data_IF_902325271361
#
_entry.id   IF_902325271361
#
_cell.length_a   1.000
_cell.length_b   1.000
_cell.length_c   1.000
_cell.angle_alpha   90.00
_cell.angle_beta   90.00
_cell.angle_gamma   90.00
#
_symmetry.space_group_name_H-M   'P 1'
#
loop_
_entity.id
_entity.type
_entity.pdbx_description
1 polymer ?
#
# COMPACT_ATOMS: atom_id res chain seq x y z
N UNK A 1 45.71 50.73 -26.00
CA UNK A 1 45.56 49.18 -26.45
C UNK A 1 45.08 48.50 -24.97
N UNK A 2 46.27 48.42 -23.91
CA UNK A 2 46.38 47.40 -22.64
C UNK A 2 44.86 47.09 -21.99
N UNK A 3 44.71 48.32 -21.65
CA UNK A 3 43.34 48.59 -20.66
C UNK A 3 42.32 47.72 -21.16
N UNK A 4 41.67 47.88 -22.85
CA UNK A 4 40.93 47.74 -22.94
C UNK A 4 40.96 46.02 -23.04
N UNK A 5 42.05 45.31 -23.34
CA UNK A 5 42.13 43.49 -23.45
C UNK A 5 41.61 43.37 -21.75
N UNK A 6 41.98 44.08 -21.22
CA UNK A 6 41.57 43.32 -19.89
C UNK A 6 40.16 43.35 -19.23
N UNK A 7 39.43 44.53 -19.91
CA UNK A 7 38.39 44.96 -19.30
C UNK A 7 36.99 43.77 -19.45
N UNK A 8 37.83 43.60 -21.36
CA UNK A 8 36.95 42.18 -22.12
C UNK A 8 37.26 41.43 -21.36
N UNK A 9 38.28 40.87 -21.15
CA UNK A 9 38.50 39.95 -20.59
C UNK A 9 38.06 39.30 -19.23
N UNK A 10 37.85 40.65 -18.42
CA UNK A 10 37.47 40.33 -16.90
C UNK A 10 35.66 40.42 -16.96
N UNK A 11 35.15 40.88 -18.25
CA UNK A 11 33.84 40.89 -18.39
C UNK A 11 33.41 39.30 -19.13
N UNK A 12 33.84 39.19 -20.06
CA UNK A 12 33.81 37.64 -20.83
C UNK A 12 33.62 36.35 -19.30
N UNK A 13 34.88 36.30 -18.65
CA UNK A 13 34.83 35.86 -17.29
C UNK A 13 33.36 36.06 -15.98
N UNK A 14 33.46 37.22 -16.15
CA UNK A 14 32.40 37.38 -15.60
C UNK A 14 31.10 37.01 -16.33
N UNK A 15 30.36 37.08 -17.52
CA UNK A 15 29.61 36.23 -18.15
C UNK A 15 29.78 34.70 -18.27
N UNK A 16 30.72 34.32 -18.40
CA UNK A 16 30.66 32.85 -18.05
C UNK A 16 30.87 31.98 -17.06
N UNK A 17 30.99 33.14 -15.48
CA UNK A 17 30.77 32.59 -14.61
C UNK A 17 29.39 33.10 -14.13
N UNK A 18 28.24 33.80 -15.42
CA UNK A 18 27.20 34.16 -14.54
C UNK A 18 26.47 32.99 -15.57
N UNK A 19 26.86 32.46 -16.48
CA UNK A 19 25.95 31.77 -17.65
C UNK A 19 26.38 30.25 -16.46
N UNK A 20 28.19 29.83 -15.61
CA UNK A 20 27.73 28.71 -14.91
C UNK A 20 27.33 28.64 -13.44
N UNK A 21 26.65 29.76 -12.81
CA UNK A 21 25.85 30.10 -12.03
C UNK A 21 24.63 30.09 -11.71
N UNK A 22 24.12 30.27 -13.39
CA UNK A 22 22.46 29.88 -13.98
C UNK A 22 23.07 28.44 -14.09
N UNK A 23 23.23 27.15 -13.31
CA UNK A 23 23.19 26.23 -13.54
C UNK A 23 21.06 26.11 -13.59
N UNK A 24 20.71 26.08 -14.56
CA UNK A 24 19.30 25.67 -14.85
C UNK A 24 18.98 25.02 -13.97
N UNK A 25 18.93 25.33 -12.53
CA UNK A 25 17.65 24.70 -11.69
C UNK A 25 16.47 24.36 -12.79
N UNK A 26 16.15 23.22 -13.31
CA UNK A 26 15.52 22.69 -14.41
C UNK A 26 14.00 22.78 -13.24
N UNK A 27 13.58 24.06 -13.30
CA UNK A 27 12.12 23.76 -12.20
C UNK A 27 11.33 22.82 -12.84
N UNK A 28 10.18 22.36 -11.70
CA UNK A 28 9.34 20.76 -12.44
C UNK A 28 8.85 21.66 -14.35
N UNK A 29 8.05 21.16 -14.46
CA UNK A 29 7.25 21.03 -15.98
C UNK A 29 6.50 20.09 -15.94
N UNK A 30 5.48 20.25 -16.73
CA UNK A 30 4.11 19.99 -17.05
C UNK A 30 4.04 19.55 -18.42
N UNK A 31 4.41 17.91 -18.56
CA UNK A 31 4.21 17.17 -19.85
C UNK A 31 2.81 16.78 -20.12
N UNK A 32 2.17 17.49 -20.76
CA UNK A 32 0.74 17.02 -21.77
C UNK A 32 1.03 15.57 -22.30
N UNK A 33 -0.06 14.53 -21.55
CA UNK A 33 -0.03 12.94 -21.73
C UNK A 33 -1.43 12.84 -23.07
N UNK A 34 -2.04 14.01 -23.23
CA UNK A 34 -3.20 13.63 -24.39
C UNK A 34 -2.66 15.09 -25.32
N UNK A 35 -3.57 14.89 -26.17
CA UNK A 35 -3.71 16.30 -27.46
C UNK A 35 -5.25 17.10 -26.65
N UNK A 36 -5.63 18.13 -26.70
CA UNK A 36 -6.70 19.09 -26.74
C UNK A 36 -7.74 18.44 -27.64
N UNK A 37 -7.40 17.63 -28.69
CA UNK A 37 -8.74 17.27 -29.84
C UNK A 37 -9.67 16.56 -28.78
N UNK A 38 -10.96 16.11 -29.15
CA UNK A 38 -11.80 15.47 -28.71
C UNK A 38 -11.71 14.20 -29.14
N UNK A 39 -11.77 12.54 -28.26
CA UNK A 39 -11.94 11.65 -28.66
C UNK A 39 -12.69 11.28 -30.34
N UNK A 40 -11.69 10.77 -30.85
CA UNK A 40 -12.81 10.80 -32.53
C UNK A 40 -14.11 9.49 -31.88
N UNK A 41 -14.28 8.31 -31.22
CA UNK A 41 -15.22 7.84 -30.82
C UNK A 41 -16.44 8.90 -30.37
N UNK A 42 -16.26 10.03 -29.87
CA UNK A 42 -17.46 10.95 -28.85
C UNK A 42 -17.60 10.67 -27.62
N UNK A 43 -17.00 9.78 -27.29
CA UNK A 43 -16.50 9.54 -25.45
C UNK A 43 -15.92 11.08 -25.22
N UNK A 44 -16.49 11.80 -23.90
CA UNK A 44 -16.30 12.18 -22.84
C UNK A 44 -14.98 12.04 -21.89
N UNK A 45 -15.59 10.68 -21.26
CA UNK A 45 -14.72 10.58 -20.23
C UNK A 45 -14.91 8.70 -20.36
N UNK A 46 -14.07 8.07 -19.10
CA UNK A 46 -14.67 6.89 -18.92
C UNK A 46 -14.57 7.05 -17.14
N UNK A 47 -15.44 6.28 -16.36
CA UNK A 47 -15.34 6.36 -14.74
C UNK A 47 -14.92 5.09 -14.10
N UNK A 48 -14.57 5.54 -12.66
CA UNK A 48 -14.18 4.64 -12.31
C UNK A 48 -15.62 3.43 -11.38
N UNK A 49 -16.55 4.24 -11.82
CA UNK A 49 -17.76 3.46 -11.34
C UNK A 49 -18.13 2.02 -12.32
N UNK A 50 -17.73 2.63 -14.01
CA UNK A 50 -17.97 1.50 -14.86
C UNK A 50 -16.85 0.30 -14.98
N UNK A 51 -15.78 0.74 -14.26
CA UNK A 51 -14.21 -0.44 -14.13
C UNK A 51 -13.19 0.52 -13.73
N UNK A 52 -12.16 -0.15 -14.10
CA UNK A 52 -10.75 -0.02 -13.60
C UNK A 52 -9.84 1.13 -14.94
N UNK A 53 -10.04 2.01 -14.86
CA UNK A 53 -9.56 3.08 -15.89
C UNK A 53 -7.80 3.17 -15.72
N UNK A 54 -6.89 3.09 -16.92
CA UNK A 54 -5.57 3.08 -16.73
C UNK A 54 -5.00 3.65 -18.09
N UNK A 55 -3.51 4.25 -18.01
CA UNK A 55 -3.05 4.74 -18.44
C UNK A 55 -1.43 4.46 -18.79
N UNK A 56 -0.81 3.76 -20.12
CA UNK A 56 0.51 3.44 -20.09
C UNK A 56 1.33 4.98 -20.53
N UNK A 57 2.13 6.03 -19.89
CA UNK A 57 1.99 7.13 -19.83
C UNK A 57 4.04 6.90 -20.35
N UNK A 58 4.49 7.82 -21.26
CA UNK A 58 6.20 7.57 -22.10
C UNK A 58 6.75 8.89 -21.40
N UNK A 59 7.12 8.99 -20.53
CA UNK A 59 7.71 9.99 -19.72
C UNK A 59 9.26 10.17 -20.04
N UNK A 60 9.43 11.53 -20.61
CA UNK A 60 10.18 11.72 -21.27
C UNK A 60 11.12 13.37 -20.66
N UNK A 61 12.06 13.84 -20.90
CA UNK A 61 12.56 15.35 -20.74
C UNK A 61 12.66 15.46 -19.35
N UNK A 62 12.67 14.43 -17.97
CA UNK A 62 13.40 14.96 -16.53
C UNK A 62 12.54 13.77 -16.11
N UNK A 63 12.93 13.81 -14.95
CA UNK A 63 12.78 12.55 -13.85
C UNK A 63 11.06 12.98 -13.43
N UNK A 64 10.27 12.03 -12.97
CA UNK A 64 8.96 11.79 -12.73
C UNK A 64 8.91 11.73 -11.89
N UNK A 65 7.95 12.98 -11.58
CA UNK A 65 8.29 13.48 -9.53
C UNK A 65 6.89 13.62 -9.31
N UNK A 66 5.60 13.56 -10.32
CA UNK A 66 3.92 14.05 -9.85
C UNK A 66 3.06 13.56 -11.29
N UNK A 67 1.98 13.94 -11.00
CA UNK A 67 0.80 14.18 -11.97
C UNK A 67 -0.02 15.24 -11.27
N UNK A 68 -0.80 15.84 -12.53
CA UNK A 68 -2.01 16.53 -12.66
C UNK A 68 -3.09 15.74 -13.18
N UNK A 69 -3.88 15.26 -12.82
CA UNK A 69 -5.19 14.69 -13.19
C UNK A 69 -6.07 15.84 -12.89
N UNK A 70 -6.71 16.27 -14.31
CA UNK A 70 -8.43 17.20 -14.42
C UNK A 70 -9.08 16.12 -14.27
N UNK A 71 -10.40 15.68 -13.90
CA UNK A 71 -11.14 14.94 -13.40
C UNK A 71 -12.53 15.82 -12.96
N UNK A 72 -13.69 15.30 -13.98
CA UNK A 72 -15.44 15.63 -13.12
C UNK A 72 -15.59 14.07 -11.79
N UNK A 73 -16.08 15.00 -11.25
CA UNK A 73 -16.94 14.40 -10.24
C UNK A 73 -17.67 15.04 -8.97
N UNK A 74 -18.45 14.14 -8.00
CA UNK A 74 -19.53 14.55 -7.24
C UNK A 74 -18.23 14.33 -5.63
N UNK A 75 -18.38 15.47 -4.79
CA UNK A 75 -18.03 15.20 -3.63
C UNK A 75 -19.10 14.30 -2.78
N UNK A 76 -18.71 13.39 -1.73
CA UNK A 76 -17.75 13.08 -1.36
C UNK A 76 -16.85 11.76 -2.34
N UNK A 77 -15.69 11.92 -2.70
CA UNK A 77 -14.94 11.07 -3.75
C UNK A 77 -13.87 10.64 -2.98
N UNK A 78 -13.36 9.47 -3.54
CA UNK A 78 -12.16 8.57 -2.68
C UNK A 78 -11.94 7.77 -4.12
N UNK A 79 -10.67 7.89 -4.79
CA UNK A 79 -10.18 7.29 -6.07
C UNK A 79 -8.51 6.77 -5.94
N UNK A 80 -8.12 5.51 -5.63
CA UNK A 80 -7.06 4.62 -5.73
C UNK A 80 -6.30 5.26 -6.58
N UNK A 81 -5.00 5.30 -6.59
CA UNK A 81 -4.09 5.90 -7.71
C UNK A 81 -3.09 4.72 -7.71
N UNK A 82 -2.52 4.07 -8.35
CA UNK A 82 -1.26 3.26 -8.24
C UNK A 82 -0.59 3.38 -9.93
N UNK A 83 0.61 3.90 -9.65
CA UNK A 83 1.76 3.79 -10.46
C UNK A 83 2.55 2.78 -10.65
N UNK A 84 2.77 2.20 -11.59
CA UNK A 84 3.21 0.71 -11.96
C UNK A 84 4.86 1.22 -12.88
N UNK A 85 5.89 0.62 -12.76
CA UNK A 85 7.12 0.84 -13.87
C UNK A 85 6.90 0.11 -15.49
N UNK A 86 6.43 0.16 -15.97
CA UNK A 86 5.54 -0.63 -17.51
C UNK A 86 6.81 -1.96 -17.73
N UNK A 87 6.34 -3.09 -18.07
CA UNK A 87 6.53 -4.04 -18.13
C UNK A 87 6.17 -4.17 -19.73
N UNK A 88 6.29 -5.67 -20.11
CA UNK A 88 6.07 -5.80 -21.73
C UNK A 88 4.21 -5.24 -21.76
N UNK A 89 3.33 -5.58 -21.06
CA UNK A 89 2.09 -5.66 -21.10
C UNK A 89 1.39 -4.90 -19.64
N UNK A 90 0.00 -4.59 -20.34
CA UNK A 90 -0.75 -4.35 -18.78
C UNK A 90 -1.02 -5.26 -17.85
N UNK A 91 -1.19 -7.03 -18.33
CA UNK A 91 -1.16 -7.59 -17.40
C UNK A 91 0.05 -8.45 -16.05
N UNK A 92 0.89 -8.27 -17.35
CA UNK A 92 2.39 -8.74 -16.87
C UNK A 92 2.49 -7.33 -15.65
N UNK A 93 2.30 -5.73 -16.30
CA UNK A 93 2.89 -4.59 -15.38
C UNK A 93 2.16 -4.43 -14.21
N UNK A 94 0.76 -5.19 -14.19
CA UNK A 94 -0.22 -4.76 -12.97
C UNK A 94 -0.15 -6.06 -12.00
N UNK A 95 0.88 -7.32 -12.31
CA UNK A 95 1.35 -8.41 -11.77
C UNK A 95 2.53 -7.81 -10.76
N UNK A 96 3.24 -6.60 -11.24
CA UNK A 96 4.38 -6.43 -10.25
C UNK A 96 4.00 -5.14 -8.96
N UNK A 97 4.65 -5.12 -7.99
CA UNK A 97 4.87 -4.11 -7.37
C UNK A 97 4.62 -2.60 -7.95
N UNK A 98 3.58 -1.85 -7.46
CA UNK A 98 3.62 -0.42 -8.07
C UNK A 98 4.81 0.05 -7.22
N UNK A 99 4.89 0.87 -7.77
CA UNK A 99 6.31 1.87 -7.59
C UNK A 99 5.75 3.74 -6.62
N UNK A 100 4.59 3.78 -6.60
CA UNK A 100 3.75 4.92 -5.83
C UNK A 100 2.24 4.05 -5.99
N UNK A 101 1.55 4.58 -4.51
CA UNK A 101 0.58 4.62 -4.62
C UNK A 101 -0.04 5.49 -3.45
N UNK A 102 -1.47 6.08 -4.27
CA UNK A 102 -2.13 7.25 -3.04
C UNK A 102 -3.66 7.04 -3.00
N UNK A 103 -4.62 7.87 -2.38
CA UNK A 103 -5.52 8.38 -2.19
C UNK A 103 -5.96 9.19 -2.73
N UNK A 104 -6.47 9.66 -4.25
CA UNK A 104 -7.16 11.09 -4.17
C UNK A 104 -8.38 11.03 -3.72
N UNK A 105 -8.52 12.72 -2.85
CA UNK A 105 -10.01 12.32 -2.31
C UNK A 105 -10.24 13.72 -2.30
N UNK A 106 -11.54 14.21 -2.06
CA UNK A 106 -12.57 15.26 -1.96
C UNK A 106 -13.73 14.99 -1.11
N UNK A 107 -13.34 15.63 0.45
CA UNK A 107 -14.51 15.21 1.32
C UNK A 107 -15.17 16.30 1.48
N UNK A 108 -15.27 17.64 0.59
CA UNK A 108 -16.41 18.63 0.69
C UNK A 108 -17.42 18.38 0.33
N UNK A 109 -18.65 18.13 1.24
CA UNK A 109 -19.48 18.20 0.23
C UNK A 109 -20.26 19.70 -0.42
N UNK A 110 -20.03 19.79 -1.80
CA UNK A 110 -20.21 20.66 -2.68
C UNK A 110 -20.80 19.76 -3.99
N UNK A 111 -21.43 20.50 -4.75
CA UNK A 111 -21.72 20.15 -6.23
C UNK A 111 -20.30 19.83 -6.85
N UNK A 112 -21.00 18.65 -8.20
CA UNK A 112 -20.31 18.06 -9.74
C UNK A 112 -19.17 19.37 -9.48
N UNK A 113 -17.73 19.11 -9.29
CA UNK A 113 -16.48 19.44 -10.14
C UNK A 113 -16.28 19.43 -11.03
N UNK A 114 -15.73 20.15 -12.17
CA UNK A 114 -15.12 19.94 -13.50
C UNK A 114 -13.81 20.41 -13.77
N UNK A 115 -13.55 19.28 -14.65
CA UNK A 115 -11.79 19.66 -15.26
C UNK A 115 -10.90 21.03 -14.99
N UNK A 116 -10.20 21.12 -14.44
CA UNK A 116 -9.35 22.53 -13.99
C UNK A 116 -10.45 23.48 -13.32
N UNK A 117 -11.45 23.45 -12.42
CA UNK A 117 -11.63 23.86 -11.52
C UNK A 117 -10.78 23.69 -10.03
N UNK A 118 -10.70 22.01 -9.80
CA UNK A 118 -9.99 21.64 -8.96
C UNK A 118 -9.40 20.53 -9.01
N UNK A 119 -8.18 20.62 -10.14
CA UNK A 119 -7.41 18.97 -10.39
C UNK A 119 -6.46 18.64 -9.43
N UNK A 120 -6.42 17.74 -9.73
CA UNK A 120 -5.92 16.88 -8.56
C UNK A 120 -4.01 17.15 -8.80
N UNK A 121 -3.41 17.57 -8.04
CA UNK A 121 -1.99 17.59 -8.28
C UNK A 121 -1.18 16.57 -7.49
N UNK A 122 -0.76 15.73 -8.05
CA UNK A 122 -0.23 14.39 -6.75
C UNK A 122 1.55 14.44 -7.09
N UNK A 123 2.05 14.76 -5.79
CA UNK A 123 3.24 14.97 -5.84
C UNK A 123 3.89 13.50 -5.17
N UNK A 124 5.14 12.59 -5.34
CA UNK A 124 5.13 11.54 -5.59
C UNK A 124 5.97 11.38 -4.25
N UNK A 125 6.96 12.46 -3.64
CA UNK A 125 7.91 12.96 -2.78
C UNK A 125 8.85 12.30 -2.94
N UNK A 126 9.10 11.48 -4.46
CA UNK A 126 10.50 10.60 -4.77
C UNK A 126 10.27 11.24 -6.16
N UNK A 127 11.17 11.07 -6.71
CA UNK A 127 11.88 11.21 -8.18
C UNK A 127 11.85 9.79 -8.90
N UNK A 128 11.11 9.51 -10.06
CA UNK A 128 11.37 8.09 -10.50
C UNK A 128 12.52 8.49 -12.10
N UNK A 129 13.07 7.48 -12.51
CA UNK A 129 13.83 7.71 -13.91
C UNK A 129 12.91 8.38 -15.07
N UNK A 130 13.18 8.60 -16.31
CA UNK A 130 12.50 8.60 -17.36
C UNK A 130 11.88 7.42 -17.61
N UNK A 131 11.26 7.21 -18.54
CA UNK A 131 11.13 5.88 -19.03
C UNK A 131 9.32 5.46 -18.96
N UNK A 132 9.27 4.38 -19.20
CA UNK A 132 7.20 4.03 -19.29
C UNK A 132 6.82 3.86 -18.05
N UNK A 133 5.58 4.20 -17.71
CA UNK A 133 4.63 3.67 -16.29
C UNK A 133 3.18 3.77 -17.04
N UNK A 134 2.56 2.75 -16.01
CA UNK A 134 1.11 2.31 -15.95
C UNK A 134 0.39 3.29 -14.71
N UNK A 135 -0.36 4.14 -14.91
CA UNK A 135 -1.01 4.81 -14.16
C UNK A 135 -2.50 3.81 -14.00
N UNK A 136 -2.81 3.42 -12.76
CA UNK A 136 -3.59 2.59 -13.10
C UNK A 136 -5.33 3.65 -12.08
N UNK A 137 -6.27 3.87 -12.22
CA UNK A 137 -7.28 4.51 -11.04
C UNK A 137 -8.37 3.12 -11.41
N UNK A 138 -8.57 3.29 -9.68
CA UNK A 138 -9.38 2.27 -9.03
C UNK A 138 -10.73 3.01 -8.23
N UNK A 139 -11.79 2.56 -8.35
CA UNK A 139 -12.99 3.70 -7.28
C UNK A 139 -12.40 2.64 -5.79
N UNK A 140 -12.21 4.01 -4.40
CA UNK A 140 -11.95 3.40 -3.27
C UNK A 140 -13.57 3.02 -2.39
N UNK A 141 -14.04 4.31 -2.37
CA UNK A 141 -15.15 4.66 -1.84
C UNK A 141 -15.92 5.48 -2.42
N UNK A 142 -17.11 5.87 -2.26
CA UNK A 142 -18.28 7.28 -2.50
C UNK A 142 -18.66 6.94 -3.74
N UNK A 143 -18.32 8.50 -4.40
CA UNK A 143 -18.78 8.38 -6.16
C UNK A 143 -17.34 8.46 -7.03
N UNK A 144 -17.59 8.21 -7.73
CA UNK A 144 -16.49 7.61 -9.05
C UNK A 144 -16.02 9.18 -9.71
N UNK A 145 -14.93 8.92 -9.84
CA UNK A 145 -13.74 10.15 -10.47
C UNK A 145 -14.16 9.58 -12.51
N UNK A 146 -14.71 10.92 -12.45
CA UNK A 146 -14.68 10.97 -14.20
C UNK A 146 -13.42 11.34 -15.09
N UNK A 147 -12.44 10.43 -15.67
CA UNK A 147 -11.18 10.77 -16.38
C UNK A 147 -11.51 11.21 -17.90
N UNK A 148 -11.52 12.54 -18.35
CA UNK A 148 -11.65 13.00 -19.71
C UNK A 148 -11.30 12.27 -20.71
N UNK A 149 -11.64 11.48 -21.63
CA UNK A 149 -10.95 11.56 -23.06
C UNK A 149 -10.86 11.98 -24.07
N UNK A 150 -9.63 11.59 -24.78
CA UNK A 150 -9.18 13.11 -25.98
C UNK A 150 -8.64 11.83 -26.90
N UNK A 151 -8.46 12.53 -28.36
CA UNK A 151 -7.75 11.38 -28.90
C UNK A 151 -6.85 11.00 -28.71
N UNK A 152 -6.17 10.09 -29.72
CA UNK A 152 -4.72 9.42 -28.92
C UNK A 152 -3.69 10.45 -29.06
N UNK A 153 -2.86 10.33 -28.06
CA UNK A 153 -1.63 11.05 -28.18
C UNK A 153 0.06 9.74 -28.18
N UNK A 154 0.55 10.18 -29.01
CA UNK A 154 1.85 9.27 -28.99
C UNK A 154 2.87 8.53 -28.23
N UNK A 155 2.40 9.19 -26.92
CA UNK A 155 3.43 9.07 -25.74
C UNK A 155 2.52 8.39 -24.58
N UNK A 156 1.40 8.51 -24.64
CA UNK A 156 0.39 7.38 -23.91
C UNK A 156 -0.57 6.37 -25.11
N UNK A 157 -1.27 5.26 -23.99
CA UNK A 157 -2.01 4.69 -24.67
C UNK A 157 -2.72 4.08 -23.18
N UNK A 158 -4.08 4.04 -23.63
CA UNK A 158 -5.56 4.52 -22.95
C UNK A 158 -5.61 2.62 -22.52
N UNK A 159 -6.23 2.14 -21.47
CA UNK A 159 -7.11 1.41 -21.05
C UNK A 159 -7.83 1.28 -20.40
N UNK A 160 -9.18 -0.16 -20.64
CA UNK A 160 -10.36 0.80 -19.50
C UNK A 160 -10.26 -1.32 -19.35
N UNK A 161 -10.83 -1.91 -17.95
CA UNK A 161 -10.96 -2.81 -17.93
C UNK A 161 -9.52 -3.93 -18.43
N UNK A 162 -8.07 -3.44 -18.65
CA UNK A 162 -7.29 -3.92 -19.09
C UNK A 162 -7.04 -4.29 -20.34
N UNK A 163 -7.74 -3.91 -21.03
CA UNK A 163 -8.14 -4.12 -22.78
C UNK A 163 -7.81 -2.92 -23.12
N UNK A 164 -6.89 -2.50 -24.00
CA UNK A 164 -6.44 -1.08 -24.50
C UNK A 164 -7.71 -0.23 -25.59
N UNK A 165 -7.65 0.92 -25.25
CA UNK A 165 -8.96 1.68 -25.87
C UNK A 165 -8.20 2.52 -26.82
N UNK A 166 -8.40 1.60 -27.83
CA UNK A 166 -7.92 2.34 -29.07
C UNK A 166 -8.60 3.84 -29.42
N UNK A 167 -7.48 4.44 -30.54
CA UNK A 167 -7.66 5.92 -31.17
C UNK A 167 -7.73 6.76 -29.58
N UNK A 168 -7.66 6.79 -28.52
CA UNK A 168 -8.04 7.38 -27.42
C UNK A 168 -7.00 7.47 -26.40
N UNK A 169 -6.82 9.27 -25.67
CA UNK A 169 -6.12 9.23 -24.34
C UNK A 169 -6.77 9.62 -23.73
N UNK A 170 -6.01 9.59 -22.21
CA UNK A 170 -7.09 10.11 -20.90
C UNK A 170 -6.10 11.57 -20.59
N UNK A 171 -6.76 12.88 -20.71
CA UNK A 171 -6.52 13.85 -19.67
C UNK A 171 -5.62 13.75 -18.26
N UNK A 172 -4.34 13.24 -18.67
CA UNK A 172 -3.28 13.26 -17.62
C UNK A 172 -2.13 13.78 -18.08
N UNK A 173 -1.12 14.46 -17.15
CA UNK A 173 -0.06 15.59 -17.26
C UNK A 173 0.84 14.96 -15.96
N UNK A 174 2.01 14.40 -16.56
CA UNK A 174 3.40 14.36 -15.57
C UNK A 174 4.07 15.11 -15.54
N UNK A 175 4.52 15.52 -13.87
CA UNK A 175 5.27 16.44 -13.89
C UNK A 175 6.80 16.06 -13.60
N UNK A 176 7.51 16.65 -14.30
CA UNK A 176 9.09 15.84 -14.63
C UNK A 176 10.05 17.52 -14.52
N UNK A 177 11.18 17.25 -13.56
CA UNK A 177 11.98 17.46 -13.06
C UNK A 177 13.25 16.91 -13.72
N UNK A 178 14.32 17.99 -14.29
CA UNK A 178 15.63 17.31 -14.94
C UNK A 178 16.62 17.31 -13.46
N UNK A 179 16.35 18.03 -12.79
CA UNK A 179 17.48 18.28 -11.43
C UNK A 179 16.88 17.65 -10.69
N UNK A 180 15.95 17.22 -10.43
CA UNK A 180 15.64 16.41 -9.43
C UNK A 180 16.82 14.80 -8.56
N UNK A 181 16.70 14.58 -7.36
CA UNK A 181 17.61 13.29 -6.98
C UNK A 181 16.97 11.97 -7.26
N UNK A 182 17.67 11.19 -7.88
CA UNK A 182 17.22 9.95 -8.36
C UNK A 182 16.37 9.43 -6.74
N UNK A 183 15.46 8.64 -6.74
CA UNK A 183 15.20 8.26 -5.53
C UNK A 183 14.34 6.98 -6.07
N UNK A 184 14.15 5.76 -6.29
CA UNK A 184 13.26 4.65 -7.02
C UNK A 184 13.04 3.55 -6.18
N UNK A 185 13.02 4.06 -4.85
CA UNK A 185 12.55 3.37 -3.86
C UNK A 185 11.38 3.67 -3.86
N UNK A 186 9.94 2.70 -3.65
CA UNK A 186 8.81 2.35 -4.08
C UNK A 186 7.72 3.67 -3.13
N UNK A 187 7.23 4.57 -3.07
CA UNK A 187 6.47 5.26 -2.00
C UNK A 187 4.95 4.52 -2.22
N UNK A 188 4.62 3.72 -1.08
CA UNK A 188 3.22 3.02 -1.27
C UNK A 188 2.23 3.39 -0.03
N UNK A 189 1.79 4.64 -0.03
CA UNK A 189 1.04 5.48 0.54
C UNK A 189 -0.47 4.38 1.12
N UNK A 190 -0.91 3.69 0.19
CA UNK A 190 -2.31 2.42 0.47
C UNK A 190 -1.79 1.32 -0.20
N UNK A 191 -2.58 0.64 0.47
CA UNK A 191 -1.91 -0.92 0.06
C UNK A 191 -3.45 -1.94 -0.87
N UNK A 192 -3.68 -1.81 -1.71
CA UNK A 192 -4.44 -2.42 -2.69
C UNK A 192 -4.05 -4.01 -2.67
N UNK A 193 -3.19 -4.39 -2.50
CA UNK A 193 -2.45 -5.69 -2.46
C UNK A 193 -3.56 -6.84 -1.84
N UNK A 194 -3.93 -6.22 -0.57
CA UNK A 194 -4.94 -7.35 0.09
C UNK A 194 -6.34 -7.16 -0.18
N UNK A 195 -6.71 -8.21 -0.38
CA UNK A 195 -8.57 -8.39 -0.71
C UNK A 195 -8.95 -9.86 0.60
N UNK A 196 -9.84 -9.35 1.17
CA UNK A 196 -10.85 -10.12 2.16
C UNK A 196 -11.21 -10.75 1.39
N UNK A 197 -11.78 -11.94 0.65
CA UNK A 197 -12.61 -12.93 0.34
C UNK A 197 -13.69 -14.06 0.94
N UNK A 198 -14.76 -13.21 0.66
CA UNK A 198 -15.59 -14.28 1.54
C UNK A 198 -15.56 -15.58 1.48
N UNK A 199 -16.19 -16.89 1.79
CA UNK A 199 -16.20 -18.29 1.65
C UNK A 199 -17.19 -18.45 1.51
N UNK A 200 -18.37 -17.64 2.10
CA UNK A 200 -19.53 -18.32 2.41
C UNK A 200 -20.74 -17.63 1.61
N UNK A 201 -22.04 -18.35 1.84
CA UNK A 201 -23.18 -17.74 0.90
C UNK A 201 -24.00 -16.68 1.42
N UNK A 202 -24.48 -16.26 0.52
CA UNK A 202 -25.47 -15.15 1.18
C UNK A 202 -26.82 -15.56 1.82
N UNK A 203 -27.45 -15.03 3.11
CA UNK A 203 -28.81 -16.11 3.77
C UNK A 203 -28.19 -17.09 4.69
N UNK A 204 -28.82 -17.22 5.44
CA UNK A 204 -29.03 -18.39 6.47
C UNK A 204 -28.78 -20.01 5.85
N UNK A 205 -27.87 -20.96 6.73
CA UNK A 205 -28.07 -22.31 6.03
C UNK A 205 -29.89 -22.76 6.02
N UNK A 206 -29.56 -24.01 5.17
CA UNK A 206 -30.91 -24.32 4.66
C UNK A 206 -31.58 -25.66 5.74
N UNK A 207 -30.60 -26.25 6.89
CA UNK A 207 -30.91 -26.46 8.28
C UNK A 207 -31.81 -25.88 8.80
N UNK A 208 -31.58 -24.52 8.93
CA UNK A 208 -31.80 -23.29 9.34
C UNK A 208 -30.96 -22.84 10.98
N UNK A 209 -30.15 -23.85 11.08
CA UNK A 209 -28.88 -23.29 11.99
C UNK A 209 -28.22 -22.15 11.88
N UNK A 210 -28.28 -21.56 12.86
CA UNK A 210 -26.57 -20.42 13.02
C UNK A 210 -25.44 -20.18 13.08
N UNK A 211 -25.47 -21.46 14.10
CA UNK A 211 -23.93 -21.18 13.89
C UNK A 211 -23.63 -23.39 14.62
N UNK A 212 -22.56 -23.53 14.35
CA UNK A 212 -21.85 -25.20 14.69
C UNK A 212 -20.85 -24.44 16.29
N UNK A 213 -20.78 -25.49 16.69
CA UNK A 213 -20.21 -25.73 17.88
C UNK A 213 -19.09 -26.85 17.97
N UNK A 214 -17.89 -26.15 17.47
CA UNK A 214 -16.95 -27.21 16.59
C UNK A 214 -16.16 -28.01 18.18
N UNK A 215 -16.16 -27.33 19.57
CA UNK A 215 -16.41 -28.18 20.38
C UNK A 215 -16.90 -29.49 20.77
N UNK A 216 -17.94 -30.05 19.92
CA UNK A 216 -19.12 -30.22 19.90
C UNK A 216 -18.24 -32.03 18.58
N UNK A 217 -17.34 -31.41 18.19
CA UNK A 217 -16.73 -32.15 16.82
C UNK A 217 -15.17 -32.48 17.07
N UNK A 218 -14.98 -33.33 16.65
CA UNK A 218 -13.43 -34.00 16.56
C UNK A 218 -12.80 -32.80 15.64
N UNK A 219 -13.59 -32.23 14.58
CA UNK A 219 -13.15 -30.97 13.68
C UNK A 219 -14.33 -30.46 12.75
N UNK A 220 -14.22 -29.52 12.45
CA UNK A 220 -14.84 -28.47 11.22
C UNK A 220 -13.88 -28.18 10.72
N UNK A 221 -14.09 -28.49 9.00
CA UNK A 221 -13.14 -28.22 8.13
C UNK A 221 -13.66 -27.20 6.73
N UNK A 222 -12.91 -26.68 6.21
CA UNK A 222 -13.47 -25.79 4.98
C UNK A 222 -12.58 -25.40 3.62
N UNK A 223 -12.92 -26.18 2.29
CA UNK A 223 -12.63 -25.98 1.06
C UNK A 223 -13.03 -25.01 0.53
N UNK A 224 -11.75 -24.11 -0.17
CA UNK A 224 -12.42 -23.14 -0.99
C UNK A 224 -10.90 -23.20 -2.27
N UNK A 225 -11.26 -22.51 -3.44
CA UNK A 225 -10.45 -21.41 -4.38
C UNK A 225 -9.76 -20.43 -3.90
N UNK A 226 -8.44 -20.23 -4.05
CA UNK A 226 -7.60 -19.24 -3.89
C UNK A 226 -7.55 -18.53 -5.10
N UNK A 227 -7.88 -17.58 -5.23
CA UNK A 227 -7.70 -16.77 -6.50
C UNK A 227 -6.92 -15.20 -6.55
N UNK A 228 -6.46 -14.91 -7.91
CA UNK A 228 -6.53 -13.17 -7.71
C UNK A 228 -4.71 -12.53 -6.92
N UNK A 229 -4.65 -13.32 -6.13
CA UNK A 229 -3.46 -13.24 -5.16
C UNK A 229 -2.87 -14.41 -4.51
N UNK A 230 -2.07 -14.47 -3.66
CA UNK A 230 -1.15 -15.44 -2.67
C UNK A 230 -2.24 -15.32 -1.29
N UNK A 231 -2.34 -16.56 -1.35
CA UNK A 231 -3.00 -16.88 0.00
C UNK A 231 -2.06 -16.50 1.39
N UNK A 232 -2.33 -15.75 1.63
CA UNK A 232 -1.37 -14.99 3.28
C UNK A 232 -2.27 -15.10 4.28
N UNK A 233 -3.35 -15.53 4.33
CA UNK A 233 -4.33 -15.41 5.91
C UNK A 233 -5.54 -15.60 5.56
N UNK A 234 -6.23 -15.77 6.78
CA UNK A 234 -7.20 -16.07 7.08
C UNK A 234 -8.21 -15.19 8.00
N UNK A 235 -9.16 -15.24 7.72
CA UNK A 235 -10.43 -14.82 8.64
C UNK A 235 -11.74 -15.61 9.47
N UNK A 236 -11.54 -15.38 10.52
CA UNK A 236 -12.90 -15.88 11.34
C UNK A 236 -13.64 -14.73 11.09
N UNK A 237 -14.37 -14.38 10.35
CA UNK A 237 -15.84 -13.37 10.63
C UNK A 237 -16.71 -13.80 11.70
N UNK A 238 -16.59 -12.47 12.08
CA UNK A 238 -17.38 -12.40 13.61
C UNK A 238 -17.31 -13.43 14.42
N UNK A 239 -15.84 -13.05 14.98
CA UNK A 239 -15.57 -14.46 15.53
C UNK A 239 -16.77 -14.93 17.08
N UNK A 240 -17.17 -15.82 17.19
CA UNK A 240 -18.49 -16.11 18.37
C UNK A 240 -17.64 -17.45 19.32
N UNK A 241 -17.02 -16.86 20.15
CA UNK A 241 -16.32 -17.48 21.53
C UNK A 241 -17.87 -17.28 22.54
N UNK A 242 -18.36 -18.75 22.75
CA UNK A 242 -19.35 -18.76 23.68
C UNK A 242 -18.83 -18.41 25.08
N UNK A 243 -17.50 -19.16 25.54
CA UNK A 243 -17.48 -18.88 27.13
C UNK A 243 -16.62 -17.80 26.95
N UNK A 244 -16.25 -16.94 26.18
CA UNK A 244 -15.21 -15.74 25.64
C UNK A 244 -13.67 -16.16 25.62
N UNK A 245 -13.44 -17.77 25.64
CA UNK A 245 -12.13 -17.99 25.41
C UNK A 245 -12.82 -19.69 24.56
N UNK A 246 -11.23 -19.71 23.69
CA UNK A 246 -11.24 -21.04 23.22
C UNK A 246 -10.12 -20.94 22.38
N UNK A 247 -9.23 -22.33 22.76
CA UNK A 247 -8.03 -22.60 22.34
C UNK A 247 -8.54 -23.57 20.98
N UNK A 248 -7.70 -22.71 19.94
CA UNK A 248 -7.85 -23.24 18.41
C UNK A 248 -6.72 -24.10 17.98
N UNK A 249 -6.45 -25.28 17.24
CA UNK A 249 -5.78 -26.05 16.29
C UNK A 249 -6.48 -25.21 15.09
N UNK A 250 -5.27 -24.59 14.38
CA UNK A 250 -6.11 -24.49 12.90
C UNK A 250 -4.41 -25.28 12.08
N UNK A 251 -5.05 -26.12 10.79
CA UNK A 251 -4.25 -26.59 9.88
C UNK A 251 -4.75 -25.99 8.58
N UNK A 252 -3.71 -25.91 7.46
CA UNK A 252 -4.11 -25.95 6.04
C UNK A 252 -3.28 -26.79 5.62
N UNK A 253 -3.99 -27.37 4.24
CA UNK A 253 -3.45 -28.21 3.47
C UNK A 253 -4.12 -27.81 1.90
N UNK A 254 -3.35 -27.99 0.77
CA UNK A 254 -3.00 -28.24 -0.52
C UNK A 254 -4.76 -29.35 -0.87
N UNK A 255 -5.14 -29.36 -1.31
CA UNK A 255 -6.28 -29.98 -1.93
C UNK A 255 -6.21 -30.85 -2.64
N UNK A 256 -6.70 -32.16 -2.44
CA UNK A 256 -6.05 -33.70 -3.29
C UNK A 256 -7.12 -33.90 -3.94
N UNK A 257 -8.53 -33.15 -4.03
CA UNK A 257 -9.83 -33.42 -4.90
C UNK A 257 -10.34 -34.48 -3.55
N UNK A 258 -10.34 -34.87 -2.30
CA UNK A 258 -11.17 -35.35 -1.39
C UNK A 258 -10.50 -35.25 -0.17
N UNK A 259 -11.58 -35.10 0.89
CA UNK A 259 -11.21 -34.78 2.02
C UNK A 259 -9.98 -36.19 2.65
N UNK A 260 -10.64 -37.22 2.66
CA UNK A 260 -9.46 -38.38 3.34
C UNK A 260 -8.34 -38.23 2.82
N UNK A 261 -7.92 -37.98 1.68
CA UNK A 261 -6.21 -37.82 0.91
C UNK A 261 -5.88 -36.52 1.48
N UNK A 262 -6.67 -35.76 1.30
CA UNK A 262 -5.94 -34.13 1.70
C UNK A 262 -5.86 -34.33 3.33
N UNK A 263 -5.96 -34.76 4.25
CA UNK A 263 -5.77 -34.70 5.47
C UNK A 263 -4.27 -35.80 6.08
N UNK A 264 -4.36 -36.65 5.25
CA UNK A 264 -3.10 -37.83 4.78
C UNK A 264 -1.97 -37.09 4.79
N UNK A 265 -1.47 -35.89 3.98
CA UNK A 265 -0.56 -34.92 3.77
C UNK A 265 -0.32 -33.84 5.11
N UNK A 266 0.86 -33.78 4.78
CA UNK A 266 1.55 -32.65 5.80
C UNK A 266 0.94 -31.27 5.82
N UNK A 267 0.14 -30.71 6.98
CA UNK A 267 -0.18 -29.51 6.32
C UNK A 267 0.74 -28.62 6.01
N UNK A 268 0.62 -27.31 5.59
CA UNK A 268 1.51 -26.52 4.72
C UNK A 268 1.52 -25.07 5.97
N UNK A 269 0.92 -25.09 6.67
CA UNK A 269 0.42 -24.35 7.69
C UNK A 269 0.16 -25.05 8.97
N UNK A 270 0.65 -24.75 10.27
CA UNK A 270 -0.03 -25.05 11.31
C UNK A 270 -0.09 -24.08 12.41
N UNK A 271 -0.94 -24.04 13.08
CA UNK A 271 -0.43 -23.44 14.63
C UNK A 271 -1.76 -23.59 15.31
N UNK A 272 -1.59 -22.88 16.81
CA UNK A 272 -2.90 -22.61 17.80
C UNK A 272 -3.09 -21.61 18.42
N UNK A 273 -4.03 -20.84 18.48
CA UNK A 273 -4.32 -19.73 19.07
C UNK A 273 -5.14 -19.91 20.26
N UNK A 274 -4.69 -18.86 21.35
CA UNK A 274 -5.07 -18.84 22.69
C UNK A 274 -6.72 -17.79 22.14
N UNK A 275 -7.92 -17.64 21.65
CA UNK A 275 -8.46 -16.70 21.84
C UNK A 275 -9.53 -16.39 22.88
N UNK A 276 -9.61 -14.77 22.61
CA UNK A 276 -10.08 -14.34 23.51
C UNK A 276 -10.99 -13.19 23.14
N UNK A 277 -12.41 -12.86 23.57
CA UNK A 277 -13.49 -11.82 22.50
C UNK A 277 -13.37 -10.61 23.79
N UNK A 278 -13.97 -9.65 23.51
CA UNK A 278 -13.87 -8.08 24.37
C UNK A 278 -15.10 -8.46 25.20
N UNK A 279 -15.97 -10.10 25.36
CA UNK A 279 -17.45 -9.77 26.19
C UNK A 279 -18.13 -11.03 24.74
N UNK A 280 -19.37 -11.38 25.52
CA UNK A 280 -20.32 -11.81 24.86
C UNK A 280 -20.93 -10.56 23.56
N UNK A 281 -21.58 -11.35 23.24
CA UNK A 281 -21.88 -10.08 22.06
C UNK A 281 -20.78 -9.35 21.05
N UNK A 282 -19.27 -9.24 21.18
CA UNK A 282 -18.79 -8.85 20.72
C UNK A 282 -18.39 -8.91 19.40
N UNK A 283 -18.56 -9.33 18.45
CA UNK A 283 -18.44 -10.28 16.98
C UNK A 283 -17.28 -9.49 16.17
N UNK A 284 -16.36 -9.11 16.90
CA UNK A 284 -15.28 -8.62 15.88
C UNK A 284 -14.68 -9.40 15.07
N UNK A 285 -14.04 -9.38 13.63
CA UNK A 285 -13.20 -10.23 12.95
C UNK A 285 -11.93 -10.67 13.41
N UNK A 286 -11.80 -11.79 13.25
CA UNK A 286 -10.63 -11.99 13.99
C UNK A 286 -9.53 -12.72 12.73
N UNK A 287 -8.43 -12.34 12.42
CA UNK A 287 -7.80 -12.09 11.36
C UNK A 287 -6.17 -13.18 11.44
N UNK A 288 -5.90 -14.26 10.96
CA UNK A 288 -4.80 -15.13 10.66
C UNK A 288 -3.92 -14.97 10.27
N UNK A 289 -2.91 -14.08 9.71
CA UNK A 289 -1.77 -13.90 8.76
C UNK A 289 -0.80 -14.87 8.81
N UNK A 290 -0.58 -15.47 7.86
CA UNK A 290 0.45 -16.64 7.49
C UNK A 290 1.48 -16.00 7.40
N UNK A 291 3.03 -16.20 7.66
CA UNK A 291 4.32 -15.84 8.13
C UNK A 291 4.51 -16.16 6.43
N UNK A 292 3.53 -16.24 5.39
CA UNK A 292 4.54 -17.06 4.26
C UNK A 292 2.73 -16.49 3.33
N UNK A 293 3.43 -16.42 2.03
CA UNK A 293 2.82 -16.91 0.81
C UNK A 293 2.57 -17.73 0.38
N UNK A 294 1.05 -18.70 -0.23
CA UNK A 294 1.22 -19.97 -1.01
C UNK A 294 0.33 -19.36 -2.13
N UNK A 295 0.73 -20.27 -3.13
CA UNK A 295 -0.16 -20.27 -4.71
C UNK A 295 -1.45 -19.92 -4.78
N UNK A 296 -1.83 -19.49 -5.67
CA UNK A 296 -3.24 -19.73 -5.67
C UNK A 296 -3.72 -20.95 -6.16
N UNK A 297 -4.86 -21.52 -5.68
CA UNK A 297 -5.56 -22.77 -5.45
C UNK A 297 -6.33 -23.22 -4.91
N UNK A 298 -6.79 -24.29 -5.16
CA UNK A 298 -7.55 -25.10 -3.95
C UNK A 298 -7.22 -25.18 -2.21
N UNK A 299 -7.68 -25.12 -1.26
CA UNK A 299 -6.99 -25.64 -0.27
C UNK A 299 -8.60 -25.69 1.08
N UNK A 300 -7.89 -26.52 1.73
CA UNK A 300 -8.31 -27.03 3.16
C UNK A 300 -8.13 -26.91 3.94
N UNK A 301 -9.11 -26.00 5.04
CA UNK A 301 -8.42 -25.33 6.31
C UNK A 301 -9.64 -26.44 7.51
N UNK A 302 -8.78 -26.88 8.57
CA UNK A 302 -9.30 -27.81 9.84
C UNK A 302 -8.71 -27.28 10.54
N UNK A 303 -10.13 -27.30 11.88
CA UNK A 303 -10.19 -26.69 12.47
C UNK A 303 -10.25 -27.51 13.79
N UNK A 304 -9.88 -27.83 14.93
CA UNK A 304 -10.04 -28.41 15.85
C UNK A 304 -9.91 -27.34 17.32
N UNK A 305 -10.94 -27.00 18.09
CA UNK A 305 -10.93 -26.83 19.45
C UNK A 305 -11.75 -27.71 20.47
N UNK A 306 -11.45 -27.54 21.52
CA UNK A 306 -11.59 -27.87 23.10
C UNK A 306 -12.56 -27.46 23.34
N UNK A 307 -13.06 -25.97 23.58
CA UNK A 307 -14.35 -25.22 24.20
C UNK A 307 -14.60 -23.73 23.57
N UNK A 308 -15.37 -23.55 23.48
CA UNK A 308 -16.04 -22.09 22.91
C UNK A 308 -16.09 -21.49 21.46
N UNK A 309 -15.34 -21.97 20.57
CA UNK A 309 -15.52 -22.00 19.27
C UNK A 309 -16.58 -22.21 18.81
N UNK A 310 -17.70 -20.96 18.14
CA UNK A 310 -18.53 -21.54 17.59
C UNK A 310 -18.73 -20.77 15.89
N UNK A 311 -18.62 -21.66 14.65
CA UNK A 311 -18.73 -21.19 13.48
C UNK A 311 -19.98 -20.65 13.16
N UNK A 312 -20.33 -19.06 12.70
CA UNK A 312 -21.55 -19.11 11.86
C UNK A 312 -22.16 -20.17 10.97
N UNK A 313 -22.82 -20.39 10.32
CA UNK A 313 -23.28 -21.08 9.25
C UNK A 313 -24.39 -20.27 7.94
N UNK A 314 -24.08 -20.49 7.60
CA UNK A 314 -24.71 -19.63 5.84
C UNK A 314 -24.92 -20.09 4.62
N UNK A 315 -25.88 -20.05 3.77
CA UNK A 315 -26.04 -20.47 2.94
C UNK A 315 -24.99 -21.41 1.62
N UNK A 316 -25.51 -22.59 1.02
CA UNK A 316 -23.85 -23.13 0.17
C UNK A 316 -24.05 -21.97 -0.56
N UNK A 317 -22.11 -22.40 -0.89
CA UNK A 317 -21.31 -20.96 -2.05
C UNK A 317 -20.49 -22.03 -3.00
N UNK A 318 -20.93 -21.60 -4.15
CA UNK A 318 -20.68 -22.54 -5.55
C UNK A 318 -18.61 -22.50 -5.46
N UNK A 319 -18.12 -23.41 -5.28
CA UNK A 319 -16.57 -23.26 -4.76
C UNK A 319 -16.23 -23.68 -3.88
N UNK A 320 -17.14 -23.93 -2.73
CA UNK A 320 -17.01 -24.21 -1.28
C UNK A 320 -17.56 -24.75 -0.99
N UNK A 321 -17.08 -25.98 -0.33
CA UNK A 321 -17.65 -26.84 0.72
C UNK A 321 -17.22 -27.34 2.16
N UNK A 322 -17.63 -26.87 2.89
CA UNK A 322 -17.52 -27.08 4.81
C UNK A 322 -18.05 -28.76 5.05
N UNK A 323 -16.94 -29.20 5.71
CA UNK A 323 -17.11 -30.42 6.50
C UNK A 323 -17.22 -30.76 8.03
N UNK A 324 -18.00 -31.62 8.70
CA UNK A 324 -18.09 -31.59 10.13
C UNK A 324 -17.48 -33.32 10.32
N UNK A 325 -16.35 -33.56 11.18
CA UNK A 325 -16.48 -34.59 11.62
C UNK A 325 -15.90 -35.85 10.37
N UNK A 326 -15.50 -34.99 9.66
CA UNK A 326 -14.81 -35.66 8.29
C UNK A 326 -15.98 -35.43 6.46
N UNK A 327 -17.54 -35.36 7.42
CA UNK A 327 -18.40 -35.67 6.54
C UNK A 327 -18.93 -34.27 5.93
N UNK A 328 -19.16 -34.49 4.96
CA UNK A 328 -19.68 -33.29 4.27
C UNK A 328 -20.74 -32.01 4.71
N UNK A 329 -21.05 -31.37 5.28
CA UNK A 329 -22.14 -30.19 5.61
C UNK A 329 -22.63 -29.85 4.36
N UNK A 330 -23.80 -30.41 3.49
CA UNK A 330 -24.58 -30.10 2.66
C UNK A 330 -25.54 -28.72 2.96
N UNK A 331 -25.38 -28.77 4.10
CA UNK A 331 -26.44 -27.47 4.07
C UNK A 331 -26.38 -25.98 4.25
N UNK A 332 -24.99 -26.17 4.10
CA UNK A 332 -24.32 -24.58 4.26
C UNK A 332 -22.68 -24.45 4.29
N UNK A 333 -22.50 -23.00 4.40
CA UNK A 333 -21.26 -22.58 4.91
C UNK A 333 -20.66 -22.29 6.13
N UNK A 334 -19.41 -22.35 6.76
CA UNK A 334 -19.08 -21.49 7.42
C UNK A 334 -18.56 -19.99 7.45
N UNK A 335 -19.24 -19.16 8.00
CA UNK A 335 -18.67 -17.85 7.53
C UNK A 335 -17.38 -17.59 7.71
N UNK A 336 -16.87 -17.81 6.81
CA UNK A 336 -14.97 -17.75 7.27
C UNK A 336 -14.81 -17.05 5.49
N UNK A 337 -13.35 -15.90 5.60
CA UNK A 337 -12.78 -15.67 4.31
C UNK A 337 -11.41 -16.28 4.47
N UNK A 338 -10.77 -16.20 3.18
CA UNK A 338 -9.51 -16.03 3.04
C UNK A 338 -8.64 -15.00 2.51
N UNK A 339 -7.43 -14.29 3.24
CA UNK A 339 -7.17 -12.94 2.41
C UNK A 339 -5.81 -13.79 1.45
N UNK A 340 -5.67 -12.81 0.40
CA UNK A 340 -5.27 -12.49 -0.77
C UNK A 340 -4.59 -11.62 -0.79
N UNK A 341 -3.15 -11.83 -0.76
CA UNK A 341 -2.17 -10.61 -1.32
C UNK A 341 -1.88 -10.96 -2.79
N UNK A 342 -2.07 -9.89 -3.76
CA UNK A 342 -1.71 -10.11 -5.30
C UNK A 342 0.10 -9.52 -5.26
N UNK A 343 0.95 -9.25 -4.64
CA UNK A 343 1.97 -9.03 -4.79
C UNK A 343 2.97 -9.71 -3.38
N UNK A 344 2.81 -10.60 -2.45
CA UNK A 344 3.28 -11.07 -1.68
C UNK A 344 4.00 -11.83 -2.82
N UNK A 345 5.27 -12.34 -1.63
CA UNK A 345 6.21 -13.20 -2.85
C UNK A 345 6.03 -14.44 -2.65
N UNK A 346 6.10 -15.74 -3.46
CA UNK A 346 5.92 -16.76 -2.64
C UNK A 346 6.82 -18.03 -1.90
N UNK A 347 6.34 -18.14 -0.97
CA UNK A 347 7.19 -19.07 -0.10
C UNK A 347 6.27 -20.38 0.06
N UNK A 348 6.94 -21.17 -0.55
CA UNK A 348 6.09 -22.48 -0.02
C UNK A 348 7.12 -23.68 0.80
N UNK A 349 8.40 -22.93 0.92
CA UNK A 349 9.23 -24.09 1.60
C UNK A 349 8.05 -24.96 2.37
N UNK A 350 8.66 -26.12 2.96
CA UNK A 350 7.65 -27.06 3.93
C UNK A 350 7.97 -26.22 5.16
N UNK A 351 7.15 -26.50 6.12
CA UNK A 351 6.60 -26.18 6.98
C UNK A 351 7.56 -26.81 8.33
N UNK A 352 8.13 -26.63 9.00
CA UNK A 352 9.23 -27.64 10.05
C UNK A 352 8.34 -27.65 10.90
N UNK A 353 7.70 -28.63 11.46
CA UNK A 353 7.18 -28.51 12.93
C UNK A 353 8.52 -28.79 13.82
N UNK A 354 8.29 -27.99 14.82
CA UNK A 354 9.13 -27.12 15.71
C UNK A 354 9.25 -28.73 16.70
N UNK A 355 10.74 -29.37 16.79
CA UNK A 355 10.97 -30.59 17.55
C UNK A 355 10.67 -30.14 18.63
N UNK A 356 9.75 -31.26 19.92
CA UNK A 356 9.31 -30.48 20.87
C UNK A 356 10.77 -30.03 21.78
N UNK A 357 11.23 -28.86 22.32
CA UNK A 357 12.39 -29.14 22.57
C UNK A 357 11.81 -29.83 24.35
N UNK A 358 13.19 -30.74 24.61
CA UNK A 358 12.59 -31.40 26.28
C UNK A 358 12.76 -30.89 26.95
N UNK A 359 11.60 -30.82 27.75
CA UNK A 359 10.76 -29.90 29.06
C UNK A 359 12.73 -30.47 30.40
N UNK A 360 13.29 -29.33 30.72
CA UNK A 360 14.27 -29.23 31.78
C UNK A 360 13.78 -30.21 32.59
N UNK A 361 13.82 -31.62 33.48
CA UNK A 361 13.73 -32.13 34.55
C UNK A 361 13.60 -31.25 35.72
N UNK A 362 12.16 -30.95 36.59
CA UNK A 362 11.91 -30.40 37.54
C UNK A 362 13.24 -30.01 38.11
N UNK A 363 14.40 -28.74 38.95
CA UNK A 363 15.34 -28.63 39.35
C UNK A 363 14.65 -27.96 41.08
N UNK A 364 15.64 -29.21 41.92
CA UNK A 364 15.01 -29.82 43.01
C UNK A 364 15.12 -28.23 43.83
N UNK A 365 13.77 -28.61 44.64
CA UNK A 365 13.44 -26.71 45.20
C UNK A 365 14.46 -26.62 46.56
N UNK A 366 15.65 -25.32 46.35
CA UNK A 366 16.13 -25.57 47.45
C UNK A 366 15.57 -25.27 48.65
N UNK A 367 16.08 -25.53 49.73
CA UNK A 367 15.76 -25.77 51.39
C UNK A 367 15.50 -24.19 51.88
N UNK A 368 14.32 -23.74 51.96
CA UNK A 368 13.83 -22.11 52.84
C UNK A 368 15.18 -22.23 54.08
N UNK A 369 15.63 -20.92 53.70
CA UNK A 369 16.42 -20.59 54.43
C UNK A 369 15.85 -19.29 55.01
N UNK A 370 15.96 -18.58 56.62
CA UNK A 370 15.07 -17.57 57.22
C UNK A 370 15.94 -16.38 56.70
N UNK A 371 15.03 -15.29 56.53
CA UNK A 371 15.17 -13.81 57.11
C UNK A 371 16.25 -12.89 57.20
N UNK A 372 16.18 -11.33 56.31
CA UNK A 372 15.43 -10.40 56.58
C UNK A 372 14.55 -9.16 56.36
N UNK A 373 13.97 -8.84 57.44
CA UNK A 373 12.85 -7.75 56.36
C UNK A 373 13.44 -6.04 55.85
N UNK A 374 13.14 -5.32 55.18
CA UNK A 374 13.35 -4.35 54.39
C UNK A 374 14.25 -2.74 55.06
N UNK A 375 15.06 -2.79 54.85
CA UNK A 375 15.90 -1.30 54.77
C UNK A 375 15.25 -0.08 53.48
N UNK A 376 15.13 0.78 53.99
CA UNK A 376 14.29 2.25 53.58
C UNK A 376 15.92 3.16 53.24
N UNK A 377 15.07 3.93 52.27
CA UNK A 377 16.00 5.19 51.62
C UNK A 377 17.03 5.14 51.43
N UNK A 378 17.56 6.71 50.66
CA UNK A 378 16.40 7.78 50.06
C UNK A 378 17.09 8.13 48.76
N UNK A 379 16.40 9.08 48.20
CA UNK A 379 16.45 9.71 46.28
C UNK A 379 17.88 10.47 46.41
N UNK A 380 18.45 10.82 45.72
CA UNK A 380 19.24 11.26 45.16
C UNK A 380 18.93 12.65 44.25
N UNK A 381 19.26 13.97 44.57
CA UNK A 381 18.74 15.01 43.85
C UNK A 381 20.46 14.96 43.14
N UNK A 382 20.34 15.80 41.50
CA UNK A 382 20.73 16.93 40.89
C UNK A 382 22.08 17.18 41.03
N UNK A 383 23.07 17.13 40.28
CA UNK A 383 24.14 18.41 39.72
C UNK A 383 24.34 18.89 38.58
N UNK A 384 24.41 19.99 37.82
CA UNK A 384 24.44 20.38 36.81
C UNK A 384 25.91 20.34 36.01
N UNK A 385 25.93 20.89 34.78
CA UNK A 385 27.35 22.02 34.65
C UNK A 385 28.26 20.95 33.32
N UNK A 386 28.20 22.01 32.34
CA UNK A 386 29.48 22.54 31.34
C UNK A 386 30.03 21.41 30.46
N UNK A 387 29.70 21.76 29.39
CA UNK A 387 30.85 22.59 28.43
C UNK A 387 30.60 22.82 26.82
N UNK A 388 30.45 24.08 26.77
CA UNK A 388 30.16 24.92 25.59
C UNK A 388 31.13 25.13 24.72
N UNK A 389 30.97 25.17 23.14
CA UNK A 389 31.14 25.56 21.82
C UNK A 389 32.02 24.90 21.02
N UNK A 390 32.80 25.53 20.10
CA UNK A 390 31.94 26.57 19.13
C UNK A 390 30.98 26.59 17.59
N UNK A 391 30.15 27.42 17.53
CA UNK A 391 29.18 27.33 16.20
C UNK A 391 29.32 28.69 16.02
N UNK A 392 30.28 29.48 16.45
CA UNK A 392 30.65 31.29 15.89
C UNK A 392 31.36 31.49 14.66
N UNK A 393 31.48 30.42 13.68
CA UNK A 393 32.38 31.50 12.39
C UNK A 393 31.05 31.65 11.07
N UNK A 394 30.20 31.22 11.56
CA UNK A 394 29.01 32.05 9.96
C UNK A 394 28.62 33.21 10.02
N UNK A 395 28.65 34.12 11.30
CA UNK A 395 27.83 35.20 10.97
C UNK A 395 28.99 36.07 10.91
N UNK A 396 30.20 35.94 10.92
CA UNK A 396 30.63 37.08 10.59
C UNK A 396 30.85 37.44 9.02
N UNK A 397 30.76 36.58 8.17
CA UNK A 397 31.25 36.57 6.34
C UNK A 397 30.11 37.32 6.07
N UNK A 398 28.93 37.22 6.56
CA UNK A 398 27.75 37.93 5.81
C UNK A 398 28.05 39.06 6.21
N UNK A 399 28.34 39.84 7.28
CA UNK A 399 28.42 41.09 7.42
C UNK A 399 29.55 41.84 6.53
N UNK A 400 30.95 41.33 6.54
CA UNK A 400 31.84 41.75 5.50
C UNK A 400 31.37 41.79 4.42
N UNK A 401 30.85 41.55 3.48
CA UNK A 401 30.12 41.22 2.38
C UNK A 401 29.22 42.05 1.99
N UNK A 402 28.34 42.55 2.72
CA UNK A 402 28.01 43.70 2.96
C UNK A 402 28.20 45.15 2.95
N UNK A 403 29.24 44.91 3.74
CA UNK A 403 29.99 46.50 3.96
C UNK A 403 30.47 46.72 2.66
N UNK A 404 31.70 45.91 2.26
CA UNK A 404 32.15 45.81 0.77
C UNK A 404 31.23 45.98 -0.65
N UNK A 405 30.08 45.22 -0.32
CA UNK A 405 28.67 46.05 -1.18
C UNK A 405 28.29 47.64 -1.25
N UNK A 406 28.09 48.45 0.16
CA UNK A 406 27.71 49.70 0.23
C UNK A 406 28.77 50.39 -0.08
N UNK A 407 30.16 50.38 0.64
CA UNK A 407 31.51 50.90 0.04
C UNK A 407 31.34 50.85 -1.23
N UNK A 408 31.31 50.38 -2.32
CA UNK A 408 31.34 50.23 -4.40
C UNK A 408 30.12 51.18 -4.38
N UNK A 409 28.57 50.65 -3.67
CA UNK A 409 27.70 51.30 -4.22
C UNK A 409 27.95 53.06 -3.52
N UNK A 410 28.20 53.28 -2.70
CA UNK A 410 28.39 54.61 -2.04
C UNK A 410 29.61 55.35 -2.81
N UNK A 411 31.12 54.78 -3.48
CA UNK A 411 31.96 55.21 -4.03
C UNK A 411 31.63 55.35 -5.68
N UNK A 412 30.23 54.47 -6.27
CA UNK A 412 30.10 54.67 -7.78
C UNK A 412 29.56 56.23 -7.69
N UNK A 413 28.51 56.22 -6.71
CA UNK A 413 27.42 57.30 -6.40
C UNK A 413 28.53 59.02 -6.32
N UNK A 414 29.29 58.59 -5.69
CA UNK A 414 29.94 60.60 -5.45
C UNK A 414 31.07 60.39 -6.64
N UNK A 415 30.84 60.12 -7.97
CA UNK A 415 31.54 60.00 -8.84
C UNK A 415 30.49 60.72 -10.11
N UNK A 416 29.51 61.28 -9.76
CA UNK A 416 28.48 61.64 -10.92
C UNK A 416 28.34 63.22 -9.72
N UNK A 417 28.34 63.76 -9.20
CA UNK A 417 28.48 65.30 -8.73
C UNK A 417 29.73 65.77 -8.68
N UNK A 418 30.48 66.19 -9.25
CA UNK A 418 31.06 68.03 -9.75
C UNK A 418 31.33 67.87 -11.20
#
# INVERSE_FOLDING_TARGET
MIKTKKSILIALVIVLCAVSYLGICASESIVKMHIDDPAPDGSRFKNTDEGVVAVMLDVKGGKFVGLVIPSWYDPPMSTAIMLYKWDTDYQTTISNRPVFTDLIEDSEESSWVNPGEKDFRVDFERAFAEGKYLLVYKKHTDHALHIPTHAAHQDSVAYFNGEVYEDVSYRVSCIVNPSAELNEEPNILFNDSETIVPTYGIGASEDGESFIQVANLDSAAHMFTVLGGKFTGFVFNSLFLETGHADVEFKIYRWKGNYADTIKEDPIYINSFELTSGGPDKYADFKVYFERAYAEGDYLVVMECYDGLNLWTHAPKDGVTSFLNDEEYEYGTFKLSYIADRYAELDERPFETPVPTDTPAPTDTPAITDTPAPSTSPPKATDDDKQMWPFSIIIGVIAVIAVVVIIVILRNNKKGKD
#
